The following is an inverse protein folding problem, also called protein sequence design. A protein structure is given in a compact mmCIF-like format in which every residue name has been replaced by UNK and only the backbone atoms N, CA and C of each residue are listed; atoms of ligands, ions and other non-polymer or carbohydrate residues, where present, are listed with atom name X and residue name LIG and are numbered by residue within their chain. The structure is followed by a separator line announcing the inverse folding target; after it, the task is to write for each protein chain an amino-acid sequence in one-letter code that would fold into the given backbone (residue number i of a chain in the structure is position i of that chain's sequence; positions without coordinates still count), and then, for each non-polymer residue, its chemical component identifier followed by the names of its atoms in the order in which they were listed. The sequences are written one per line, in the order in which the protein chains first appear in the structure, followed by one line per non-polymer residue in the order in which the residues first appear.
data_IF_627382967926
#
_entry.id   IF_627382967926
#
_cell.length_a   1.000
_cell.length_b   1.000
_cell.length_c   1.000
_cell.angle_alpha   90.00
_cell.angle_beta   90.00
_cell.angle_gamma   90.00
#
_symmetry.space_group_name_H-M   'P 1'
#
loop_
_entity.id
_entity.type
_entity.pdbx_description
1 polymer ?
#
# COMPACT_ATOMS: atom_id res chain seq x y z
N UNK A 1 13.57 -10.22 -4.03
CA UNK A 1 13.24 -10.56 -5.00
C UNK A 1 12.82 -9.50 -5.93
N UNK A 2 11.91 -8.10 -5.16
CA UNK A 2 11.82 -6.52 -5.92
C UNK A 2 13.02 -6.39 -6.73
N UNK A 3 13.98 -6.25 -6.32
CA UNK A 3 15.36 -5.70 -7.15
C UNK A 3 15.97 -6.73 -8.07
N UNK A 4 15.70 -7.90 -7.71
CA UNK A 4 16.08 -8.96 -8.86
C UNK A 4 14.77 -9.46 -10.17
N UNK A 5 13.12 -8.69 -9.55
CA UNK A 5 12.72 -8.87 -11.04
C UNK A 5 12.37 -7.61 -11.34
N UNK A 6 12.98 -6.39 -10.73
CA UNK A 6 13.05 -5.15 -11.62
C UNK A 6 14.10 -4.89 -12.76
N UNK A 7 15.45 -5.55 -12.21
CA UNK A 7 16.95 -5.49 -13.01
C UNK A 7 17.10 -6.46 -14.36
N UNK A 8 15.85 -7.67 -13.95
CA UNK A 8 15.45 -8.32 -14.96
C UNK A 8 14.06 -8.32 -15.89
N UNK A 9 13.05 -6.71 -15.46
CA UNK A 9 12.23 -6.85 -16.47
C UNK A 9 11.44 -7.34 -15.97
N UNK A 10 10.73 -8.35 -15.36
CA UNK A 10 10.06 -9.21 -15.56
C UNK A 10 8.46 -8.59 -14.67
N UNK A 11 8.34 -7.09 -14.35
CA UNK A 11 7.32 -6.58 -14.38
C UNK A 11 6.99 -5.21 -14.42
N UNK A 12 6.19 -4.73 -14.81
CA UNK A 12 5.97 -3.54 -15.16
C UNK A 12 5.56 -2.60 -14.47
N UNK A 13 4.89 -2.60 -13.53
CA UNK A 13 4.29 -1.40 -12.48
C UNK A 13 4.62 -1.99 -11.05
N UNK A 14 4.67 -1.74 -10.00
CA UNK A 14 4.80 -2.03 -8.70
C UNK A 14 4.43 -1.06 -7.54
N UNK A 15 3.50 -1.49 -6.59
CA UNK A 15 2.68 -0.44 -5.83
C UNK A 15 3.18 -1.60 -4.70
N UNK A 16 3.06 -0.81 -3.09
CA UNK A 16 2.90 -1.25 -1.87
C UNK A 16 1.16 -1.42 -1.57
N UNK A 17 0.70 -2.27 -0.66
CA UNK A 17 -0.54 -2.14 0.25
C UNK A 17 -0.69 -1.73 1.26
N UNK A 18 -0.09 -0.42 1.47
CA UNK A 18 -0.31 0.75 2.24
C UNK A 18 -2.02 0.96 3.07
N UNK A 19 -2.44 2.05 2.93
CA UNK A 19 -3.63 2.81 2.88
C UNK A 19 -4.89 2.35 2.24
N UNK A 20 -5.61 1.62 2.83
CA UNK A 20 -6.97 0.89 2.29
C UNK A 20 -6.59 -0.47 1.31
N UNK A 21 -5.13 -0.84 1.93
CA UNK A 21 -4.79 -2.93 1.38
C UNK A 21 -4.70 -2.81 -0.53
N UNK A 22 -5.38 -3.94 -1.22
CA UNK A 22 -5.59 -4.15 -1.80
C UNK A 22 -6.51 -2.91 -2.75
N UNK A 23 -7.41 -2.14 -1.87
CA UNK A 23 -8.19 -1.81 -2.98
C UNK A 23 -7.91 -0.09 -3.57
N UNK A 24 -6.34 0.46 -2.25
CA UNK A 24 -5.70 1.37 -3.34
C UNK A 24 -4.89 0.98 -3.90
N UNK A 25 -3.77 0.14 -3.78
CA UNK A 25 -3.14 -0.57 -4.33
C UNK A 25 -3.49 -1.20 -6.07
N UNK A 26 -4.59 -1.71 -6.41
CA UNK A 26 -5.29 -1.90 -7.01
C UNK A 26 -5.66 -1.29 -7.58
N UNK A 27 -6.75 -0.11 -7.45
CA UNK A 27 -7.42 0.79 -7.84
C UNK A 27 -6.68 1.58 -8.74
N UNK A 28 -5.42 2.27 -8.07
CA UNK A 28 -4.28 3.38 -8.57
C UNK A 28 -3.72 2.67 -9.72
N UNK A 29 -3.42 1.34 -9.57
CA UNK A 29 -2.91 0.66 -10.84
C UNK A 29 -3.70 0.44 -12.13
N UNK A 30 -4.75 0.13 -11.81
CA UNK A 30 -5.84 -0.03 -13.17
C UNK A 30 -6.60 0.78 -13.23
N UNK A 31 -6.15 2.49 -12.76
CA UNK A 31 -7.03 3.29 -13.13
C UNK A 31 -7.64 3.91 -14.67
N UNK A 32 -6.96 3.52 -15.45
CA UNK A 32 -7.45 3.96 -17.17
C UNK A 32 -7.52 2.65 -17.54
N UNK A 33 -7.72 1.70 -17.16
CA UNK A 33 -7.60 0.26 -17.76
C UNK A 33 -8.56 -0.71 -17.38
N UNK A 34 -8.66 -0.67 -15.88
CA UNK A 34 -9.51 -1.60 -14.97
C UNK A 34 -9.07 -2.74 -14.49
N UNK A 35 -9.39 -3.47 -13.68
CA UNK A 35 -8.84 -4.32 -13.03
C UNK A 35 -10.17 -5.75 -12.88
N UNK A 36 -9.55 -7.35 -12.71
CA UNK A 36 -10.44 -8.16 -11.71
C UNK A 36 -9.65 -8.79 -11.00
N UNK A 37 -10.10 -8.77 -9.83
CA UNK A 37 -9.38 -9.45 -8.89
C UNK A 37 -10.24 -10.55 -7.90
N UNK A 38 -9.87 -11.99 -7.94
CA UNK A 38 -10.03 -12.96 -7.63
C UNK A 38 -9.62 -13.06 -5.87
N UNK A 39 -10.68 -12.43 -5.05
CA UNK A 39 -10.63 -11.72 -3.19
C UNK A 39 -9.89 -13.16 -2.93
N UNK A 40 -10.27 -14.30 -3.20
CA UNK A 40 -10.23 -15.69 -2.55
C UNK A 40 -8.95 -16.31 -2.78
N UNK A 41 -7.71 -15.61 -3.95
CA UNK A 41 -6.32 -16.11 -3.97
C UNK A 41 -5.79 -15.50 -3.45
N UNK A 42 -6.22 -14.39 -2.51
CA UNK A 42 -4.83 -13.31 -1.99
C UNK A 42 -4.45 -14.18 -0.70
N UNK A 43 -3.38 -14.35 -0.51
CA UNK A 43 -2.35 -14.67 0.69
C UNK A 43 -3.28 -14.09 1.78
N UNK A 44 -3.55 -14.78 2.94
CA UNK A 44 -4.06 -14.01 4.34
C UNK A 44 -2.86 -14.40 5.39
N UNK A 45 -3.18 -13.50 5.70
CA UNK A 45 -2.01 -13.31 7.30
C UNK A 45 -2.93 -14.26 8.49
N UNK A 46 -4.33 -14.12 8.42
CA UNK A 46 -5.68 -14.40 9.12
C UNK A 46 -6.78 -15.07 8.35
N UNK A 47 -7.15 -16.80 9.15
CA UNK A 47 -7.82 -17.16 8.46
C UNK A 47 -9.65 -16.49 9.09
N UNK A 48 -10.89 -16.26 8.30
CA UNK A 48 -11.91 -16.12 8.37
C UNK A 48 -12.41 -14.77 8.35
N UNK A 49 -11.60 -13.96 7.28
CA UNK A 49 -11.54 -12.82 6.80
C UNK A 49 -12.54 -12.91 5.86
N UNK A 50 -13.80 -11.99 5.70
CA UNK A 50 -14.55 -11.62 4.68
C UNK A 50 -14.16 -10.93 3.40
N UNK A 51 -14.75 -10.91 2.40
CA UNK A 51 -14.11 -10.62 1.19
C UNK A 51 -14.19 -8.98 1.06
N UNK A 52 -14.57 -8.13 2.19
CA UNK A 52 -14.46 -6.62 2.61
C UNK A 52 -13.59 -6.28 2.98
N UNK A 53 -13.01 -7.42 4.21
CA UNK A 53 -11.94 -7.02 4.94
C UNK A 53 -10.44 -7.55 4.05
N UNK A 54 -10.68 -8.64 3.70
CA UNK A 54 -9.44 -9.22 2.60
C UNK A 54 -9.20 -7.72 1.72
N UNK A 55 -10.30 -7.05 1.02
CA UNK A 55 -10.24 -6.13 -0.09
C UNK A 55 -9.32 -5.02 0.45
N UNK A 56 -9.82 -4.85 1.83
CA UNK A 56 -9.47 -3.25 2.73
C UNK A 56 -7.94 -3.84 3.12
N UNK A 57 -8.22 -5.23 3.82
CA UNK A 57 -6.80 -5.16 4.33
C UNK A 57 -5.32 -4.83 4.19
N UNK A 58 -4.67 -3.63 5.44
CA UNK A 58 -3.70 -3.31 5.49
C UNK A 58 -2.41 -3.93 6.11
N UNK A 59 -2.47 -5.01 5.72
CA UNK A 59 -1.27 -5.85 5.72
C UNK A 59 0.19 -5.59 5.33
N UNK A 60 0.99 -5.49 5.89
CA UNK A 60 1.89 -4.61 6.09
C UNK A 60 3.38 -5.53 5.01
N UNK A 61 4.33 -4.75 4.42
CA UNK A 61 5.11 -5.52 3.33
C UNK A 61 3.70 -6.65 2.41
N UNK A 62 3.25 -6.40 2.01
CA UNK A 62 2.63 -6.48 1.21
C UNK A 62 2.66 -5.39 0.14
N UNK A 63 3.02 -6.17 -1.06
CA UNK A 63 3.09 -5.07 -2.60
C UNK A 63 2.58 -6.08 -3.95
N UNK A 64 1.71 -5.53 -4.90
CA UNK A 64 1.43 -5.54 -5.82
C UNK A 64 2.24 -5.26 -7.34
N UNK A 65 2.33 -5.94 -7.86
CA UNK A 65 3.29 -5.81 -9.21
C UNK A 65 2.11 -5.91 -10.56
N UNK A 66 2.57 -5.78 -11.60
CA UNK A 66 1.64 -6.01 -12.79
C UNK A 66 2.71 -6.46 -13.83
N UNK A 67 2.47 -7.78 -13.47
CA UNK A 67 3.52 -8.81 -14.33
C UNK A 67 3.24 -9.45 -15.32
N UNK A 68 3.58 -9.63 -16.66
CA UNK A 68 3.11 -9.98 -18.13
C UNK A 68 3.43 -11.44 -17.77
N UNK A 69 1.92 -12.35 -18.35
CA UNK A 69 2.14 -13.59 -18.64
C UNK A 69 2.98 -14.48 -18.63
N UNK A 70 4.20 -14.20 -19.40
CA UNK A 70 5.22 -14.94 -20.03
C UNK A 70 6.49 -14.51 -18.71
N UNK A 71 6.16 -13.58 -18.13
CA UNK A 71 7.44 -13.54 -16.84
C UNK A 71 6.74 -14.80 -15.39
N UNK A 72 5.59 -14.50 -15.29
CA UNK A 72 5.36 -15.11 -14.11
C UNK A 72 6.16 -16.39 -13.74
N UNK A 73 5.99 -17.21 -14.38
CA UNK A 73 6.82 -18.39 -14.15
C UNK A 73 8.54 -18.37 -13.73
N UNK A 74 9.00 -17.76 -14.00
CA UNK A 74 10.25 -16.75 -13.73
C UNK A 74 10.50 -16.04 -12.33
N UNK A 75 9.45 -15.00 -12.50
CA UNK A 75 9.38 -14.42 -10.72
C UNK A 75 8.94 -15.39 -9.90
N UNK A 76 8.17 -16.46 -10.45
CA UNK A 76 8.08 -17.31 -9.00
C UNK A 76 8.66 -18.05 -8.64
N UNK A 77 9.41 -18.42 -9.52
CA UNK A 77 11.06 -19.15 -9.23
C UNK A 77 12.11 -18.16 -8.53
N UNK A 78 12.40 -17.01 -8.78
CA UNK A 78 13.02 -15.89 -7.78
C UNK A 78 11.86 -15.98 -6.24
N UNK A 79 10.75 -16.05 -6.24
CA UNK A 79 10.19 -15.96 -4.81
C UNK A 79 10.34 -17.48 -4.12
N UNK A 80 10.20 -18.18 -4.81
CA UNK A 80 10.38 -19.34 -4.24
C UNK A 80 12.20 -19.62 -3.94
N UNK A 81 13.08 -19.36 -4.16
CA UNK A 81 14.59 -19.15 -3.80
C UNK A 81 14.64 -18.10 -2.59
N UNK A 82 14.23 -17.28 -2.44
CA UNK A 82 13.85 -16.08 -1.35
C UNK A 82 13.06 -16.54 -0.43
N UNK A 83 12.15 -17.33 -0.33
CA UNK A 83 11.38 -17.63 0.58
C UNK A 83 10.12 -17.21 0.44
N UNK A 84 9.90 -16.07 -0.48
CA UNK A 84 8.72 -15.13 -0.65
C UNK A 84 7.37 -15.61 -0.70
N UNK A 85 6.20 -15.72 -0.48
CA UNK A 85 5.31 -15.90 -0.54
C UNK A 85 4.70 -15.20 -1.85
N UNK A 86 3.94 -16.16 -2.54
CA UNK A 86 3.66 -15.08 -4.21
C UNK A 86 2.38 -15.49 -4.85
N UNK A 87 1.21 -15.33 -5.21
CA UNK A 87 0.38 -15.20 -5.69
C UNK A 87 -0.45 -14.75 -6.64
N UNK A 88 -1.56 -14.99 -7.86
CA UNK A 88 -1.89 -14.44 -9.18
C UNK A 88 -3.04 -14.18 -8.39
N UNK A 89 -3.40 -13.35 -8.41
CA UNK A 89 -4.84 -12.67 -7.25
C UNK A 89 -6.06 -11.85 -8.44
N UNK A 90 -5.09 -11.57 -9.52
CA UNK A 90 -6.18 -11.02 -10.64
C UNK A 90 -5.14 -10.46 -11.90
N UNK A 91 -6.32 -10.11 -12.90
CA UNK A 91 -5.70 -9.18 -13.81
C UNK A 91 -5.87 -7.92 -14.20
N UNK A 92 -5.20 -7.31 -14.81
CA UNK A 92 -5.32 -5.93 -15.59
C UNK A 92 -6.15 -6.03 -16.84
N UNK A 93 -7.41 -5.01 -17.11
CA UNK A 93 -7.93 -5.43 -18.33
C UNK A 93 -8.47 -3.96 -18.91
N UNK A 94 -8.46 -3.97 -20.53
CA UNK A 94 -9.20 -2.73 -21.00
C UNK A 94 -10.78 -2.49 -20.79
N UNK A 95 -11.39 -2.83 -19.54
CA UNK A 95 -12.19 -2.62 -19.28
C UNK A 95 -13.07 -1.48 -18.96
N UNK A 96 -12.52 -0.70 -18.57
CA UNK A 96 -12.61 0.48 -17.40
C UNK A 96 -13.45 0.14 -16.39
N UNK A 97 -13.25 -0.72 -16.09
CA UNK A 97 -14.36 -1.25 -14.81
C UNK A 97 -13.11 -2.20 -13.97
N UNK A 98 -13.69 -1.83 -11.96
CA UNK A 98 -13.04 -2.72 -11.22
C UNK A 98 -14.11 -3.79 -11.20
N UNK A 99 -13.62 -5.24 -11.23
CA UNK A 99 -14.21 -6.12 -11.05
C UNK A 99 -13.68 -7.01 -9.68
N UNK A 100 -14.66 -7.26 -8.44
CA UNK A 100 -13.94 -8.12 -7.21
C UNK A 100 -14.87 -9.66 -7.56
N UNK A 101 -14.30 -10.73 -7.54
CA UNK A 101 -14.44 -12.24 -7.59
C UNK A 101 -14.15 -12.94 -5.59
N UNK A 102 -15.18 -13.34 -5.71
CA UNK A 102 -15.23 -14.30 -4.89
C UNK A 102 -15.81 -15.80 -4.82
N UNK A 103 -15.19 -16.68 -4.34
CA UNK A 103 -15.76 -17.88 -4.75
C UNK A 103 -16.56 -18.52 -5.61
N UNK A 104 -15.84 -17.28 -7.35
CA UNK A 104 -16.63 -17.79 -8.38
C UNK A 104 -18.21 -16.73 -8.47
N UNK A 105 -18.13 -16.16 -7.59
CA UNK A 105 -19.05 -15.03 -7.63
C UNK A 105 -18.62 -13.49 -7.39
N UNK A 106 -19.59 -12.26 -8.12
CA UNK A 106 -18.93 -10.98 -8.29
C UNK A 106 -19.81 -10.53 -6.96
N UNK A 107 -18.99 -9.96 -6.23
CA UNK A 107 -19.16 -9.52 -4.86
C UNK A 107 -18.66 -7.90 -4.98
N UNK A 108 -18.52 -7.33 -6.25
CA UNK A 108 -18.11 -5.45 -6.25
C UNK A 108 -18.00 -5.45 -8.14
N UNK A 109 -18.37 -4.19 -8.61
CA UNK A 109 -18.18 -3.78 -9.58
C UNK A 109 -18.65 -2.08 -9.34
N UNK A 110 -17.47 -1.64 -10.36
CA UNK A 110 -17.44 0.07 -10.07
C UNK A 110 -16.93 0.58 -11.28
N UNK A 111 -17.41 1.66 -11.90
CA UNK A 111 -16.78 2.03 -13.32
C UNK A 111 -14.72 2.94 -12.62
N UNK A 112 -13.71 2.50 -12.96
CA UNK A 112 -12.69 3.79 -12.83
C UNK A 112 -13.07 4.96 -12.93
N UNK A 113 -13.65 5.39 -13.37
CA UNK A 113 -13.94 6.92 -13.81
C UNK A 113 -14.90 7.62 -12.58
N UNK A 114 -15.50 6.71 -12.36
CA UNK A 114 -16.43 6.92 -11.13
C UNK A 114 -15.39 6.88 -9.81
N UNK A 115 -14.74 6.23 -9.50
CA UNK A 115 -13.43 5.90 -8.51
C UNK A 115 -13.13 6.94 -8.16
N UNK A 116 -12.68 7.21 -8.88
CA UNK A 116 -11.10 8.24 -9.43
C UNK A 116 -12.14 9.60 -9.02
N UNK A 117 -12.67 9.71 -10.49
CA UNK A 117 -13.53 11.51 -10.43
C UNK A 117 -14.62 11.46 -9.94
N UNK A 118 -15.82 10.89 -9.44
CA UNK A 118 -16.95 10.96 -9.44
C UNK A 118 -16.97 11.61 -7.94
N UNK A 119 -16.22 11.57 -6.96
CA UNK A 119 -16.67 13.23 -6.10
C UNK A 119 -16.57 14.45 -6.68
N UNK A 120 -17.84 14.94 -6.00
CA UNK A 120 -18.05 16.29 -6.47
C UNK A 120 -16.72 17.45 -5.84
N UNK A 121 -16.48 18.67 -6.61
CA UNK A 121 -15.88 19.18 -6.34
C UNK A 121 -15.82 19.84 -5.31
N UNK A 122 -14.82 19.65 -4.25
CA UNK A 122 -15.37 20.51 -2.38
C UNK A 122 -14.00 21.80 -2.55
N UNK A 123 -14.83 22.66 -2.86
CA UNK A 123 -14.37 24.02 -2.50
C UNK A 123 -14.00 24.63 -0.89
N UNK A 124 -13.21 24.65 -0.34
CA UNK A 124 -13.02 25.02 0.83
C UNK A 124 -12.22 26.31 1.11
N UNK A 125 -12.80 27.10 1.60
CA UNK A 125 -12.26 28.63 1.61
C UNK A 125 -11.26 28.58 2.63
N UNK A 126 -9.83 28.35 2.81
CA UNK A 126 -8.86 28.67 3.82
C UNK A 126 -8.41 29.75 4.45
N UNK A 127 -8.59 30.75 5.04
CA UNK A 127 -7.70 32.08 5.60
C UNK A 127 -6.37 31.32 6.19
N UNK A 128 -5.43 32.60 5.81
CA UNK A 128 -4.35 31.82 6.51
C UNK A 128 -3.88 33.30 7.18
N UNK A 129 -4.25 33.19 8.89
CA UNK A 129 -3.71 34.13 9.12
C UNK A 129 -1.75 34.12 9.72
N UNK A 130 -1.18 35.27 9.04
CA UNK A 130 -0.33 35.16 9.65
C UNK A 130 -0.06 35.07 11.46
N UNK A 131 0.62 34.24 12.03
CA UNK A 131 0.98 34.14 13.40
C UNK A 131 2.05 35.11 14.03
N UNK A 132 2.28 36.12 14.58
CA UNK A 132 3.13 37.07 15.10
C UNK A 132 4.78 36.03 15.03
N UNK A 133 5.40 36.39 14.31
CA UNK A 133 6.86 35.53 14.48
C UNK A 133 7.44 35.76 16.05
N UNK A 134 7.08 34.24 16.67
CA UNK A 134 7.93 34.57 18.24
C UNK A 134 8.92 33.97 18.07
N UNK A 135 9.91 35.33 17.93
CA UNK A 135 11.54 34.68 18.19
C UNK A 135 11.77 33.38 18.97
N UNK A 136 11.89 31.83 18.80
CA UNK A 136 12.25 31.06 19.14
C UNK A 136 13.66 31.33 19.62
N UNK A 137 12.85 31.83 21.13
CA UNK A 137 14.72 32.31 21.70
C UNK A 137 15.19 30.63 22.35
N UNK A 138 15.49 30.09 20.86
CA UNK A 138 16.59 28.45 21.73
C UNK A 138 17.38 29.29 22.96
N UNK A 139 16.73 28.86 24.25
CA UNK A 139 17.62 29.37 25.58
C UNK A 139 18.85 28.77 25.45
N UNK A 140 20.13 29.75 25.49
CA UNK A 140 21.38 28.92 25.21
C UNK A 140 20.96 27.49 26.23
N UNK A 141 21.07 25.95 25.41
CA UNK A 141 21.17 24.96 26.16
C UNK A 141 22.33 24.82 26.45
N UNK A 142 22.43 24.51 27.57
CA UNK A 142 23.77 24.39 28.49
C UNK A 142 24.88 23.34 28.22
N UNK A 143 25.78 22.86 28.37
CA UNK A 143 26.57 21.79 27.99
C UNK A 143 25.46 20.70 28.12
N UNK A 144 24.81 20.06 27.08
CA UNK A 144 24.04 18.66 27.32
C UNK A 144 25.05 17.64 27.13
N UNK A 145 25.31 16.79 28.57
CA UNK A 145 25.97 15.61 28.31
C UNK A 145 25.15 14.39 26.94
N UNK A 146 25.61 14.14 26.12
CA UNK A 146 25.48 13.57 25.45
C UNK A 146 24.87 12.27 25.75
N UNK A 147 25.68 11.77 26.22
CA UNK A 147 25.69 10.12 27.32
C UNK A 147 24.59 10.09 28.33
N UNK A 148 24.67 10.78 28.98
CA UNK A 148 23.50 10.97 30.04
C UNK A 148 22.05 11.23 29.41
N UNK A 149 21.95 12.30 28.44
CA UNK A 149 20.88 12.37 27.34
C UNK A 149 20.39 11.25 26.92
N UNK A 150 21.35 10.76 26.09
CA UNK A 150 21.01 9.39 25.36
C UNK A 150 19.99 8.15 26.27
N UNK A 151 21.14 8.35 27.24
CA UNK A 151 20.97 6.44 27.93
C UNK A 151 19.26 7.29 28.71
N UNK A 152 18.65 8.70 29.24
CA UNK A 152 17.96 9.05 29.68
C UNK A 152 16.19 8.74 28.62
N UNK A 153 16.54 9.16 27.54
CA UNK A 153 15.71 8.97 26.39
C UNK A 153 14.97 7.63 25.95
N UNK A 154 16.77 6.66 26.16
CA UNK A 154 16.50 5.23 26.06
C UNK A 154 15.84 4.72 26.69
N UNK A 155 15.84 5.34 28.09
CA UNK A 155 15.08 4.64 29.59
C UNK A 155 13.66 5.20 29.18
N UNK A 156 13.81 6.47 28.54
CA UNK A 156 12.01 6.46 28.88
C UNK A 156 11.07 6.04 28.42
N UNK A 157 9.78 5.37 28.92
CA UNK A 157 8.65 4.29 28.67
C UNK A 157 8.27 4.67 27.28
N UNK A 158 7.95 5.66 26.83
CA UNK A 158 7.51 6.18 25.13
C UNK A 158 8.76 5.54 24.39
N UNK A 159 9.69 5.37 24.53
CA UNK A 159 10.84 5.07 23.58
C UNK A 159 10.85 3.64 23.70
N UNK A 160 11.35 2.70 25.18
CA UNK A 160 11.81 1.69 25.35
C UNK A 160 10.75 0.75 26.20
N UNK A 161 9.23 1.26 25.83
CA UNK A 161 8.28 0.57 26.27
C UNK A 161 7.66 -0.96 26.16
N UNK A 162 9.11 -1.38 25.43
CA UNK A 162 8.89 -3.04 24.72
C UNK A 162 9.44 -3.79 25.85
#
# INVERSE_FOLDING_TARGET
VVLQARDEGLYNAITDCGAGGFSSAVGEMGETIGAEVWLDRAPLKYNGLNYTEIWISEAQERMVLAVPPENLERLAAICKKESVEFAVIGQFMPTGRLRLMYQGTQVGSIDMEFLHGGRPPVVRKAVYEPTEERDCVLGVMGRVEIETTLKKILAHPTVASK
#
